data_IF_998534263080
#
_entry.id   IF_998534263080
#
_cell.length_a   1.000
_cell.length_b   1.000
_cell.length_c   1.000
_cell.angle_alpha   90.00
_cell.angle_beta   90.00
_cell.angle_gamma   90.00
#
_symmetry.space_group_name_H-M   'P 1'
#
loop_
_entity.id
_entity.type
_entity.pdbx_description
1 polymer ?
#
# COMPACT_ATOMS: atom_id res chain seq x y z
N UNK A 1 -12.57 -3.33 2.47
CA UNK A 1 -13.98 -3.89 2.86
C UNK A 1 -13.45 -4.04 4.25
N UNK A 2 -12.09 -4.33 4.43
CA UNK A 2 -11.51 -4.78 5.82
C UNK A 2 -11.28 -3.34 6.79
N UNK A 3 -11.13 -1.66 6.18
CA UNK A 3 -11.13 -1.05 6.49
C UNK A 3 -11.98 -0.50 7.34
N UNK A 4 -13.58 -1.09 6.50
CA UNK A 4 -14.43 -0.56 7.44
C UNK A 4 -15.33 -1.50 8.27
N UNK A 5 -14.71 -2.61 8.36
CA UNK A 5 -14.81 -3.32 9.36
C UNK A 5 -14.97 -3.26 10.98
N UNK A 6 -13.81 -2.83 11.68
CA UNK A 6 -14.26 -1.45 12.76
C UNK A 6 -15.07 -1.03 13.10
N UNK A 7 -15.57 0.17 12.25
CA UNK A 7 -16.99 0.39 12.08
C UNK A 7 -18.29 -0.02 11.77
N UNK A 8 -18.24 -0.76 11.16
CA UNK A 8 -19.47 -1.67 10.86
C UNK A 8 -20.16 -2.24 11.88
N UNK A 9 -19.14 -2.83 13.07
CA UNK A 9 -19.50 -3.47 14.05
C UNK A 9 -20.49 -2.55 15.09
N UNK A 10 -20.48 -0.68 14.59
CA UNK A 10 -21.52 0.07 15.29
C UNK A 10 -22.55 0.50 14.88
N UNK A 11 -22.73 -0.15 13.41
CA UNK A 11 -23.82 0.43 12.26
C UNK A 11 -24.55 -0.79 12.23
N UNK A 12 -25.54 -0.50 11.44
CA UNK A 12 -27.30 -1.67 11.93
C UNK A 12 -26.59 -2.84 10.53
N UNK A 13 -26.99 -4.08 11.57
CA UNK A 13 -26.53 -5.18 11.19
C UNK A 13 -26.53 -5.57 9.83
N UNK A 14 -27.25 -5.00 9.27
CA UNK A 14 -27.32 -5.65 7.67
C UNK A 14 -26.00 -4.44 6.69
N UNK A 15 -26.08 -3.62 6.88
CA UNK A 15 -24.86 -2.70 6.51
C UNK A 15 -23.89 -3.25 6.30
N UNK A 16 -23.68 -3.45 7.80
CA UNK A 16 -22.35 -4.44 7.91
C UNK A 16 -22.35 -5.38 7.88
N UNK A 17 -23.22 -6.48 7.76
CA UNK A 17 -23.20 -7.70 7.05
C UNK A 17 -22.92 -7.58 5.55
N UNK A 18 -23.76 -6.38 4.77
CA UNK A 18 -22.86 -6.38 3.11
C UNK A 18 -21.31 -5.92 3.36
N UNK A 19 -20.75 -5.03 4.44
CA UNK A 19 -19.54 -4.56 4.08
C UNK A 19 -18.66 -5.79 4.51
N UNK A 20 -19.01 -6.41 5.18
CA UNK A 20 -17.70 -7.81 5.58
C UNK A 20 -18.11 -9.42 4.72
N UNK A 21 -19.82 -9.41 4.16
CA UNK A 21 -19.66 -10.46 3.09
C UNK A 21 -18.93 -10.03 1.73
N UNK A 22 -18.26 -11.28 1.58
CA UNK A 22 -17.38 -11.44 0.08
C UNK A 22 -18.71 -11.71 -0.71
N UNK A 23 -19.02 -10.56 -1.42
CA UNK A 23 -19.65 -10.56 -2.13
C UNK A 23 -19.34 -9.59 -3.24
N UNK A 24 -19.27 -10.36 -4.40
CA UNK A 24 -18.43 -9.55 -5.91
C UNK A 24 -19.65 -8.13 -5.94
N UNK A 25 -20.48 -8.14 -5.69
CA UNK A 25 -21.14 -6.95 -6.42
C UNK A 25 -20.31 -6.10 -5.44
N UNK A 26 -20.58 -6.21 -4.09
CA UNK A 26 -19.52 -4.96 -3.20
C UNK A 26 -18.51 -4.73 -4.01
N UNK A 27 -17.82 -5.86 -3.87
CA UNK A 27 -16.09 -5.88 -4.89
C UNK A 27 -15.86 -4.66 -5.84
N UNK A 28 -17.10 -4.66 -6.55
CA UNK A 28 -16.76 -3.79 -7.90
C UNK A 28 -17.36 -2.62 -7.41
N UNK A 29 -18.74 -2.48 -6.58
CA UNK A 29 -18.99 -1.01 -5.93
C UNK A 29 -17.74 -0.34 -5.73
N UNK A 30 -17.05 -0.98 -4.62
CA UNK A 30 -15.88 -0.39 -3.48
C UNK A 30 -14.59 -0.09 -4.46
N UNK A 31 -14.98 -1.12 -5.64
CA UNK A 31 -13.42 -0.94 -6.36
C UNK A 31 -13.88 0.37 -7.34
N UNK A 32 -15.14 0.76 -7.93
CA UNK A 32 -15.39 1.57 -9.12
C UNK A 32 -15.65 2.81 -8.16
N UNK A 33 -16.30 3.45 -6.77
CA UNK A 33 -15.64 4.38 -6.17
C UNK A 33 -14.26 4.59 -5.46
N UNK A 34 -13.23 3.68 -5.53
CA UNK A 34 -11.57 4.04 -5.44
C UNK A 34 -11.17 4.31 -6.73
N UNK A 35 -11.28 3.83 -7.53
CA UNK A 35 -11.25 3.98 -9.27
C UNK A 35 -11.26 5.41 -9.73
N UNK A 36 -13.12 5.61 -9.74
CA UNK A 36 -13.46 7.19 -9.22
C UNK A 36 -12.69 8.21 -8.55
N UNK A 37 -12.58 8.26 -7.87
CA UNK A 37 -11.75 8.86 -6.89
C UNK A 37 -10.55 9.33 -6.93
N UNK A 38 -9.34 8.17 -7.78
CA UNK A 38 -8.35 8.44 -8.24
C UNK A 38 -8.21 8.97 -9.41
N UNK A 39 -9.02 8.44 -10.18
CA UNK A 39 -9.47 9.13 -11.87
C UNK A 39 -9.81 11.08 -11.37
N UNK A 40 -10.31 11.12 -10.56
CA UNK A 40 -11.04 12.76 -9.98
C UNK A 40 -9.96 13.63 -9.64
N UNK A 41 -8.67 12.92 -9.01
CA UNK A 41 -7.76 13.54 -9.26
C UNK A 41 -6.62 13.83 -9.91
N UNK A 42 -6.86 12.65 -10.64
CA UNK A 42 -5.78 12.93 -11.93
C UNK A 42 -6.26 13.63 -12.79
N UNK A 43 -7.23 13.99 -12.96
CA UNK A 43 -7.91 14.41 -13.99
C UNK A 43 -7.82 16.33 -13.65
N UNK A 44 -7.32 16.36 -12.69
CA UNK A 44 -7.09 18.04 -12.11
C UNK A 44 -5.89 18.14 -12.82
N UNK A 45 -5.08 17.58 -13.29
CA UNK A 45 -3.75 17.60 -13.84
C UNK A 45 -2.59 17.31 -12.57
N UNK A 46 -1.27 17.48 -13.06
CA UNK A 46 -0.07 17.33 -11.79
C UNK A 46 -0.23 18.51 -10.59
N UNK A 47 -0.19 19.73 -10.98
CA UNK A 47 -0.27 20.97 -9.87
C UNK A 47 -0.92 20.89 -8.81
N UNK A 48 -2.39 20.84 -9.76
CA UNK A 48 -3.88 20.92 -8.73
C UNK A 48 -4.61 19.14 -8.25
N UNK A 49 -4.18 18.29 -8.72
CA UNK A 49 -4.38 17.13 -8.79
C UNK A 49 -3.07 15.83 -7.60
N UNK A 50 -2.19 16.07 -8.70
CA UNK A 50 -1.11 15.00 -8.07
C UNK A 50 -0.59 15.41 -6.74
N UNK A 51 0.21 16.64 -7.09
CA UNK A 51 0.80 17.58 -6.27
C UNK A 51 0.35 17.76 -4.78
N UNK A 52 -1.22 18.06 -5.01
CA UNK A 52 -1.86 18.83 -3.85
C UNK A 52 -2.12 17.41 -3.05
N UNK A 53 -2.75 16.40 -3.22
CA UNK A 53 -3.05 15.64 -2.68
C UNK A 53 -2.28 14.48 -2.09
N UNK A 54 -0.67 14.49 -2.70
CA UNK A 54 0.28 14.00 -2.66
C UNK A 54 0.85 14.03 -1.09
N UNK A 55 1.14 16.00 -1.13
CA UNK A 55 1.48 16.76 0.10
C UNK A 55 1.23 16.51 0.88
N UNK A 56 -0.13 16.11 0.89
CA UNK A 56 -1.23 16.19 2.44
C UNK A 56 -0.83 14.94 2.41
N UNK A 57 -1.45 13.53 1.36
CA UNK A 57 -1.44 12.14 1.98
C UNK A 57 -0.07 11.67 2.83
N UNK A 58 0.64 12.17 1.91
CA UNK A 58 2.29 11.27 2.41
C UNK A 58 2.88 11.95 4.11
N UNK A 59 2.27 13.19 4.39
CA UNK A 59 2.87 13.40 5.89
C UNK A 59 1.87 12.62 6.70
N UNK A 60 0.66 12.39 6.43
CA UNK A 60 -0.61 11.38 6.68
C UNK A 60 -0.33 10.30 6.99
N UNK A 61 0.30 9.57 6.20
CA UNK A 61 0.56 8.11 6.34
C UNK A 61 1.75 8.45 7.13
N UNK A 62 2.97 9.17 7.24
CA UNK A 62 3.80 9.04 7.79
C UNK A 62 3.51 8.94 9.62
N UNK A 63 2.71 10.18 10.01
CA UNK A 63 2.46 10.36 11.26
C UNK A 63 1.38 8.95 11.65
N UNK A 64 0.60 7.99 10.96
CA UNK A 64 -0.23 7.15 11.21
C UNK A 64 1.12 5.85 11.30
N UNK A 65 1.66 5.86 10.31
CA UNK A 65 2.88 4.75 10.23
C UNK A 65 3.47 4.77 12.14
N UNK A 66 4.01 6.27 12.21
CA UNK A 66 4.80 6.27 13.54
C UNK A 66 3.97 5.89 14.70
N UNK A 67 2.72 6.17 14.44
CA UNK A 67 1.86 6.20 16.09
C UNK A 67 1.93 4.69 15.75
N UNK A 68 1.74 3.84 14.69
CA UNK A 68 1.34 2.46 15.02
C UNK A 68 2.44 1.77 15.50
N UNK A 69 3.85 2.21 14.85
CA UNK A 69 5.28 1.58 15.63
C UNK A 69 5.32 1.83 16.89
N UNK A 70 5.28 2.74 17.52
CA UNK A 70 4.81 3.29 18.66
C UNK A 70 4.24 2.42 19.57
N UNK A 71 2.93 2.11 19.34
CA UNK A 71 2.10 1.24 19.93
C UNK A 71 2.45 -0.04 19.87
N UNK A 72 2.51 -0.72 18.89
CA UNK A 72 3.45 -1.90 19.01
C UNK A 72 4.13 -2.42 19.46
N UNK A 73 5.76 -1.62 19.09
CA UNK A 73 6.71 -1.73 19.85
C UNK A 73 6.42 -1.60 21.78
N UNK A 74 5.04 -1.01 22.09
CA UNK A 74 4.67 -1.20 23.37
C UNK A 74 4.44 -2.84 23.63
N UNK A 75 3.87 -3.53 22.68
CA UNK A 75 3.37 -4.56 22.87
C UNK A 75 3.83 -6.12 23.24
N UNK A 76 3.59 -6.72 24.11
CA UNK A 76 4.61 -8.09 24.37
C UNK A 76 4.75 -8.86 23.18
N UNK A 77 5.91 -9.18 22.61
CA UNK A 77 6.90 -10.41 21.63
C UNK A 77 7.34 -8.99 20.86
N UNK A 78 6.97 -7.69 21.14
CA UNK A 78 7.43 -6.76 19.82
C UNK A 78 8.90 -6.80 19.71
N UNK A 79 9.59 -6.99 20.87
CA UNK A 79 11.19 -6.57 21.29
C UNK A 79 11.79 -7.92 20.26
N UNK A 80 11.37 -9.20 20.46
CA UNK A 80 11.38 -10.60 19.24
C UNK A 80 11.66 -10.48 18.15
N UNK A 81 10.28 -9.67 17.41
CA UNK A 81 10.31 -9.04 15.98
C UNK A 81 11.36 -8.57 15.87
N UNK A 82 11.31 -7.14 16.58
CA UNK A 82 12.31 -6.26 15.73
C UNK A 82 14.21 -6.87 16.20
N UNK A 83 14.29 -7.79 17.28
CA UNK A 83 15.38 -8.16 16.94
C UNK A 83 15.75 -9.31 15.42
N UNK A 84 14.51 -9.12 15.31
CA UNK A 84 14.22 -10.54 14.15
C UNK A 84 14.69 -9.92 13.11
N UNK A 85 13.95 -8.38 12.91
CA UNK A 85 14.56 -7.45 11.46
C UNK A 85 15.52 -6.73 12.05
N UNK A 86 16.56 -6.41 12.96
CA UNK A 86 17.19 -5.45 13.27
C UNK A 86 18.46 -5.71 13.09
N UNK A 87 18.72 -7.31 13.86
CA UNK A 87 19.88 -7.95 13.40
C UNK A 87 20.10 -9.00 11.98
N UNK A 88 21.09 -8.99 11.58
CA UNK A 88 21.53 -9.41 10.17
C UNK A 88 22.02 -10.70 10.22
N UNK A 89 21.43 -11.80 9.57
CA UNK A 89 22.20 -13.05 9.32
C UNK A 89 23.13 -12.94 8.00
N UNK A 90 24.48 -12.50 8.16
CA UNK A 90 25.42 -13.03 7.74
C UNK A 90 25.83 -14.16 6.84
N UNK A 91 25.40 -15.16 7.11
CA UNK A 91 25.41 -16.05 6.54
C UNK A 91 24.61 -16.30 4.77
N UNK A 92 23.78 -15.51 4.93
CA UNK A 92 23.37 -16.02 3.84
C UNK A 92 23.47 -14.62 2.98
N UNK A 93 24.53 -14.16 3.03
CA UNK A 93 24.47 -12.71 2.20
C UNK A 93 25.33 -13.31 0.65
N UNK A 94 26.23 -14.78 0.94
CA UNK A 94 26.41 -15.63 -0.35
C UNK A 94 25.36 -16.31 -1.82
N UNK A 95 24.32 -15.55 -0.71
CA UNK A 95 23.40 -16.59 -1.66
C UNK A 95 22.84 -15.88 -3.02
N UNK A 96 23.24 -16.03 -3.82
CA UNK A 96 22.63 -15.50 -5.29
C UNK A 96 21.28 -15.21 -5.24
N UNK A 97 20.28 -16.25 -4.61
CA UNK A 97 18.97 -15.86 -4.81
C UNK A 97 18.64 -14.70 -3.37
N UNK A 98 19.32 -14.68 -2.70
CA UNK A 98 18.78 -13.53 -1.84
C UNK A 98 19.08 -12.29 -2.37
N UNK A 99 20.39 -11.76 -3.53
CA UNK A 99 20.67 -11.13 -4.39
C UNK A 99 19.63 -10.39 -5.33
N UNK A 100 19.48 -11.56 -5.67
CA UNK A 100 18.47 -11.60 -7.06
C UNK A 100 16.83 -10.88 -6.20
N UNK A 101 16.56 -11.41 -5.44
CA UNK A 101 15.39 -10.95 -5.05
C UNK A 101 15.63 -9.74 -4.81
N UNK A 102 16.18 -9.12 -3.87
CA UNK A 102 17.09 -7.53 -3.21
C UNK A 102 16.96 -6.78 -4.32
N UNK A 103 17.49 -7.11 -5.89
CA UNK A 103 17.75 -6.15 -6.54
C UNK A 103 15.97 -6.27 -7.55
N UNK A 104 15.62 -7.46 -7.95
CA UNK A 104 13.70 -7.42 -8.06
C UNK A 104 13.22 -6.34 -7.30
N UNK A 105 13.46 -6.39 -6.10
CA UNK A 105 12.39 -5.44 -4.93
C UNK A 105 12.84 -4.52 -5.07
N UNK A 106 13.88 -3.85 -5.73
CA UNK A 106 14.55 -2.19 -5.44
C UNK A 106 13.90 -1.79 -7.01
N UNK A 107 14.01 -2.81 -7.51
CA UNK A 107 13.10 -2.27 -9.23
C UNK A 107 11.58 -2.37 -9.16
N UNK A 108 11.34 -3.26 -8.53
CA UNK A 108 9.91 -2.57 -8.13
C UNK A 108 9.26 -1.81 -7.62
N UNK A 109 9.99 -1.98 -6.05
CA UNK A 109 9.89 -0.30 -5.12
C UNK A 109 10.17 1.04 -5.99
N UNK A 110 11.01 1.07 -6.41
CA UNK A 110 11.84 2.71 -7.46
C UNK A 110 10.73 2.29 -8.59
N UNK A 111 9.93 1.77 -8.91
CA UNK A 111 9.09 1.55 -10.30
C UNK A 111 9.35 1.70 -11.61
N UNK A 112 10.94 1.28 -11.49
CA UNK A 112 12.07 1.55 -12.84
C UNK A 112 11.64 0.86 -13.92
N UNK A 113 10.52 -0.10 -13.98
CA UNK A 113 9.97 -1.23 -14.60
C UNK A 113 9.25 -0.83 -15.39
N UNK A 114 8.45 0.30 -14.72
CA UNK A 114 6.58 0.70 -15.29
C UNK A 114 6.75 1.80 -15.63
N UNK A 115 7.88 2.49 -15.85
CA UNK A 115 7.63 3.63 -16.80
C UNK A 115 7.64 5.11 -15.84
N UNK A 116 6.92 4.92 -14.50
CA UNK A 116 6.67 5.99 -13.62
C UNK A 116 7.94 6.94 -13.00
N UNK A 117 8.59 6.27 -12.99
CA UNK A 117 9.66 7.35 -12.79
C UNK A 117 10.21 7.94 -13.65
N UNK A 118 10.16 7.47 -15.34
CA UNK A 118 10.15 8.34 -16.41
C UNK A 118 9.21 9.58 -16.46
N UNK A 119 8.22 9.30 -16.22
CA UNK A 119 7.36 10.57 -16.61
C UNK A 119 7.25 11.28 -15.22
N UNK A 120 7.31 11.04 -14.13
CA UNK A 120 7.78 11.93 -12.88
C UNK A 120 9.17 12.76 -13.27
N UNK A 121 10.24 12.07 -13.96
CA UNK A 121 11.42 12.85 -14.34
C UNK A 121 11.04 13.68 -15.53
N UNK A 122 9.92 13.75 -16.25
CA UNK A 122 9.70 14.57 -17.47
C UNK A 122 9.07 15.83 -16.16
N UNK A 123 8.28 15.78 -15.24
CA UNK A 123 7.63 17.01 -14.71
C UNK A 123 8.53 18.10 -14.09
N UNK A 124 10.26 17.31 -13.39
CA UNK A 124 11.02 17.92 -12.90
C UNK A 124 11.14 19.07 -13.80
N UNK A 125 11.56 20.21 -13.01
CA UNK A 125 11.94 21.27 -13.64
C UNK A 125 13.77 21.76 -14.45
N UNK A 126 13.72 22.38 -15.28
CA UNK A 126 14.79 21.84 -16.15
C UNK A 126 16.30 22.99 -15.22
N UNK A 127 16.07 23.84 -14.13
CA UNK A 127 16.85 24.16 -13.13
C UNK A 127 17.07 23.27 -11.83
N UNK A 128 16.60 22.21 -12.01
CA UNK A 128 17.14 21.32 -10.75
C UNK A 128 17.84 20.54 -11.07
N UNK A 129 18.33 19.43 -10.00
CA UNK A 129 19.78 18.52 -10.58
C UNK A 129 19.06 17.07 -9.88
N UNK A 130 19.05 16.90 -11.24
CA UNK A 130 18.39 15.11 -11.37
C UNK A 130 19.13 14.38 -10.96
N UNK A 131 20.48 14.14 -10.13
CA UNK A 131 21.16 13.41 -9.85
C UNK A 131 20.75 13.55 -8.12
N UNK A 132 20.63 14.89 -7.39
CA UNK A 132 20.08 14.92 -6.47
C UNK A 132 18.73 14.43 -6.38
N UNK A 133 18.19 14.92 -6.78
CA UNK A 133 16.84 14.41 -6.58
C UNK A 133 16.51 12.58 -7.05
N UNK A 134 17.15 12.13 -7.42
CA UNK A 134 17.14 10.71 -7.29
C UNK A 134 17.57 10.03 -6.33
N UNK A 135 18.64 10.58 -5.77
CA UNK A 135 19.55 9.97 -4.09
C UNK A 135 18.51 10.29 -3.13
N UNK A 136 17.67 11.63 -2.95
CA UNK A 136 16.79 12.01 -2.51
C UNK A 136 15.53 11.02 -2.43
N UNK A 137 15.23 10.42 -3.56
CA UNK A 137 13.50 9.68 -3.94
C UNK A 137 14.25 8.09 -3.40
N UNK A 138 15.53 7.77 -3.61
CA UNK A 138 15.59 6.78 -2.98
C UNK A 138 15.69 6.11 -1.34
N UNK A 139 16.61 7.45 -0.83
CA UNK A 139 16.63 7.43 0.52
C UNK A 139 15.12 7.64 0.96
N UNK A 140 14.42 8.22 0.46
CA UNK A 140 13.30 8.44 1.06
C UNK A 140 12.14 6.96 0.97
N UNK A 141 12.61 5.91 -0.03
CA UNK A 141 11.89 5.14 -0.38
C UNK A 141 12.38 3.77 0.26
N UNK A 142 14.14 3.69 0.16
CA UNK A 142 14.58 2.74 1.35
C UNK A 142 13.78 3.91 2.87
N UNK A 143 14.10 4.61 3.43
CA UNK A 143 13.49 5.26 4.44
C UNK A 143 12.38 4.42 5.02
N UNK A 144 10.90 4.52 4.20
CA UNK A 144 10.09 4.05 3.73
C UNK A 144 10.12 2.57 4.46
N UNK A 145 10.31 1.87 3.73
CA UNK A 145 10.60 0.58 3.84
C UNK A 145 10.93 0.06 4.66
N UNK A 146 12.42 0.44 5.69
CA UNK A 146 12.93 0.53 6.45
C UNK A 146 11.52 0.85 7.63
N UNK A 147 10.78 1.58 8.17
CA UNK A 147 9.64 1.64 8.63
C UNK A 147 8.79 1.03 9.04
N UNK A 148 7.95 0.53 7.56
CA UNK A 148 7.62 -0.40 7.24
C UNK A 148 7.76 -1.93 7.81
N UNK A 149 8.91 -2.59 7.80
CA UNK A 149 9.66 -3.53 7.95
C UNK A 149 9.55 -3.52 10.06
N UNK A 150 10.10 -2.52 10.61
CA UNK A 150 9.82 -1.83 11.84
C UNK A 150 8.46 -1.50 12.71
N UNK A 151 7.53 -1.56 11.77
CA UNK A 151 5.61 -1.83 12.10
C UNK A 151 5.28 -3.35 11.69
N UNK A 152 5.84 -4.27 10.57
CA UNK A 152 5.76 -5.36 10.50
C UNK A 152 5.81 -6.25 10.83
N UNK A 153 6.97 -6.76 11.74
CA UNK A 153 7.61 -7.83 11.91
C UNK A 153 7.87 -8.08 13.38
N UNK A 154 7.73 -6.87 14.05
CA UNK A 154 7.29 -6.79 15.33
C UNK A 154 5.95 -6.81 15.47
N UNK A 155 5.10 -6.58 15.12
CA UNK A 155 3.53 -6.56 14.40
C UNK A 155 2.97 -8.38 14.38
N UNK A 156 4.25 -8.92 13.19
CA UNK A 156 3.88 -10.76 13.64
C UNK A 156 4.14 -11.43 14.91
N UNK A 157 5.44 -11.04 15.61
CA UNK A 157 5.55 -11.65 16.90
C UNK A 157 4.59 -11.44 18.16
N UNK A 158 4.06 -9.91 17.76
CA UNK A 158 2.64 -10.06 18.97
C UNK A 158 1.67 -10.85 18.68
N UNK A 159 1.40 -10.60 17.25
CA UNK A 159 0.29 -11.77 16.79
C UNK A 159 0.78 -13.24 17.30
N UNK A 160 1.74 -13.51 17.25
CA UNK A 160 2.04 -15.25 17.75
C UNK A 160 1.79 -15.12 19.29
N UNK A 161 2.17 -14.22 19.95
CA UNK A 161 2.00 -13.77 21.68
C UNK A 161 0.39 -13.96 21.66
N UNK A 162 -0.52 -13.72 20.76
CA UNK A 162 -2.09 -13.80 21.12
C UNK A 162 -2.42 -15.00 20.45
N UNK A 163 -1.74 -15.85 19.95
CA UNK A 163 -1.76 -17.14 19.26
C UNK A 163 -2.42 -17.27 18.07
N UNK A 164 -2.08 -15.87 17.32
CA UNK A 164 -2.58 -16.32 16.04
C UNK A 164 -1.40 -17.19 15.37
N UNK A 165 -1.41 -17.93 14.28
CA UNK A 165 -0.69 -18.76 13.48
C UNK A 165 0.43 -17.54 12.67
N UNK A 166 1.55 -17.54 12.31
CA UNK A 166 2.24 -16.56 11.43
C UNK A 166 3.32 -17.54 10.42
N UNK A 167 2.78 -18.62 10.56
CA UNK A 167 3.89 -19.28 10.26
C UNK A 167 3.04 -20.74 9.15
N UNK A 168 3.32 -20.53 7.51
CA UNK A 168 2.51 -21.48 6.86
C UNK A 168 3.03 -22.99 7.09
N UNK A 169 2.16 -23.82 6.54
CA UNK A 169 2.37 -25.56 6.99
C UNK A 169 3.76 -25.63 5.97
N UNK A 170 4.66 -24.66 5.51
CA UNK A 170 6.43 -25.23 5.41
C UNK A 170 6.81 -24.37 6.26
N UNK A 171 6.50 -23.82 7.44
CA UNK A 171 7.43 -23.68 8.26
C UNK A 171 7.92 -21.88 8.00
N UNK A 172 7.63 -21.57 6.83
CA UNK A 172 7.93 -19.66 6.16
C UNK A 172 6.82 -19.35 7.11
N UNK A 173 7.46 -17.88 7.39
CA UNK A 173 6.41 -16.53 7.88
C UNK A 173 5.47 -16.57 6.78
N UNK A 174 4.46 -16.15 6.87
CA UNK A 174 3.60 -15.79 6.09
C UNK A 174 3.60 -14.35 5.93
N UNK A 175 3.72 -14.21 4.57
CA UNK A 175 3.96 -13.15 3.83
C UNK A 175 2.59 -12.58 2.64
N UNK A 176 3.01 -11.20 2.28
CA UNK A 176 2.17 -11.12 0.46
C UNK A 176 0.58 -10.76 1.40
N UNK A 177 -0.48 -10.66 0.56
CA UNK A 177 -1.68 -10.64 0.73
C UNK A 177 -2.27 -11.10 2.21
N UNK A 178 -1.82 -12.48 2.88
CA UNK A 178 -2.18 -13.08 3.48
C UNK A 178 -2.27 -12.86 4.98
N UNK A 179 -0.59 -11.81 4.99
CA UNK A 179 -0.40 -10.91 5.90
C UNK A 179 -1.23 -10.19 6.12
N UNK A 180 -1.86 -8.68 5.56
CA UNK A 180 -2.20 -7.89 5.42
C UNK A 180 -3.73 -8.66 5.88
N UNK A 181 -4.35 -9.44 4.89
CA UNK A 181 -6.01 -9.53 5.55
C UNK A 181 -6.14 -10.46 6.18
N UNK A 182 -5.52 -11.69 6.87
CA UNK A 182 -5.36 -12.81 7.62
C UNK A 182 -5.09 -12.51 8.88
N UNK A 183 -3.53 -12.51 8.66
CA UNK A 183 -2.60 -12.47 10.01
C UNK A 183 -3.07 -11.09 10.95
N UNK A 184 -2.80 -9.96 10.36
CA UNK A 184 -3.42 -8.56 10.94
C UNK A 184 -4.56 -8.43 11.11
N UNK A 185 -5.71 -8.81 10.81
CA UNK A 185 -6.75 -8.89 11.44
C UNK A 185 -7.45 -9.50 12.73
N UNK A 186 -6.60 -10.88 12.48
CA UNK A 186 -6.71 -12.15 13.94
C UNK A 186 -6.15 -11.18 15.06
N UNK A 187 -5.12 -10.37 14.46
CA UNK A 187 -3.96 -9.84 15.45
C UNK A 187 -5.20 -8.66 16.12
N UNK A 188 -5.53 -7.86 15.16
CA UNK A 188 -6.61 -6.74 15.77
C UNK A 188 -7.69 -7.33 16.75
N UNK A 189 -8.48 -8.16 15.96
CA UNK A 189 -9.48 -9.32 17.33
C UNK A 189 -9.03 -9.68 18.40
N UNK A 190 -7.52 -10.31 18.63
CA UNK A 190 -7.57 -10.86 19.83
C UNK A 190 -7.15 -9.70 20.57
N UNK A 191 -6.95 -8.92 20.33
CA UNK A 191 -6.41 -7.33 21.05
C UNK A 191 -7.99 -6.74 21.77
N UNK A 192 -8.93 -6.96 21.34
CA UNK A 192 -10.60 -6.83 21.57
C UNK A 192 -10.44 -5.69 21.06
N UNK A 193 -11.31 -4.02 22.60
CA UNK A 193 -11.92 -2.90 22.19
C UNK A 193 -10.51 -1.90 21.44
N UNK A 194 -9.47 -2.05 22.27
CA UNK A 194 -8.22 -1.54 21.68
C UNK A 194 -7.92 -1.89 20.11
N UNK A 195 -7.68 -3.17 19.78
CA UNK A 195 -7.35 -3.73 18.58
C UNK A 195 -8.44 -3.04 17.35
N UNK A 196 -9.62 -2.67 17.77
CA UNK A 196 -10.80 -2.08 17.00
C UNK A 196 -10.05 -0.54 16.12
N UNK A 197 -9.74 0.20 17.02
CA UNK A 197 -9.03 1.64 17.18
C UNK A 197 -7.83 1.42 15.84
N UNK A 198 -6.75 0.42 16.37
CA UNK A 198 -5.49 0.01 15.62
C UNK A 198 -5.88 -0.39 13.85
N UNK A 199 -6.88 -1.67 14.67
CA UNK A 199 -7.35 -1.66 13.00
C UNK A 199 -7.98 -0.24 11.84
N UNK A 200 -8.75 0.37 12.32
CA UNK A 200 -9.18 1.09 11.80
C UNK A 200 -7.80 2.21 11.10
N UNK A 201 -6.92 2.61 12.10
CA UNK A 201 -5.64 3.79 12.05
C UNK A 201 -5.13 2.66 10.69
N UNK A 202 -4.63 1.55 11.39
CA UNK A 202 -3.49 0.50 10.04
C UNK A 202 -4.25 0.35 8.81
N UNK A 203 -5.70 0.00 8.85
CA UNK A 203 -6.64 0.02 6.92
C UNK A 203 -6.91 1.57 6.74
N UNK A 204 -6.74 2.59 7.37
CA UNK A 204 -6.59 3.47 6.70
C UNK A 204 -5.59 3.93 6.15
N UNK A 205 -4.05 3.74 6.69
CA UNK A 205 -2.92 4.36 6.33
C UNK A 205 -2.50 3.54 5.27
N UNK A 206 -3.22 2.20 5.02
CA UNK A 206 -3.15 1.26 3.71
C UNK A 206 -3.99 2.00 2.72
N UNK A 207 -5.19 2.37 2.84
CA UNK A 207 -5.92 3.17 1.90
C UNK A 207 -4.99 4.39 1.52
N UNK A 208 -4.53 5.29 2.40
CA UNK A 208 -4.19 6.36 1.96
C UNK A 208 -2.46 5.91 0.75
N UNK A 209 -2.00 4.88 1.19
CA UNK A 209 -0.99 4.35 0.48
C UNK A 209 -1.11 4.02 -0.91
N UNK A 210 -2.56 2.94 -0.63
CA UNK A 210 -2.96 2.49 -2.48
C UNK A 210 -3.41 3.48 -2.50
N UNK A 211 -3.87 4.70 -2.23
CA UNK A 211 -4.75 5.83 -3.24
C UNK A 211 -2.78 6.35 -3.90
N UNK A 212 -2.14 6.72 -3.04
CA UNK A 212 -1.03 7.25 -3.64
C UNK A 212 -0.57 6.47 -4.66
N UNK A 213 -0.64 5.02 -4.45
CA UNK A 213 0.33 3.97 -5.75
C UNK A 213 -0.57 4.03 -6.93
N UNK A 214 -1.49 3.96 -7.06
CA UNK A 214 -2.89 4.01 -7.70
C UNK A 214 -2.53 5.23 -8.79
N UNK A 215 -2.70 6.79 -8.02
CA UNK A 215 -1.95 7.63 -9.08
C UNK A 215 -1.48 7.95 -9.28
N UNK A 216 0.00 7.37 -8.85
CA UNK A 216 1.10 6.78 -9.86
C UNK A 216 1.16 5.95 -11.30
N UNK A 217 0.41 4.97 -10.67
CA UNK A 217 0.38 3.66 -11.71
C UNK A 217 -0.29 4.11 -12.93
N UNK A 218 -1.91 5.34 -12.91
CA UNK A 218 -2.63 5.41 -13.71
C UNK A 218 -1.86 6.84 -14.38
N UNK A 219 -1.14 7.39 -13.91
CA UNK A 219 -0.26 8.65 -14.52
C UNK A 219 -0.07 8.25 -15.86
N UNK A 220 1.03 6.97 -15.91
CA UNK A 220 1.82 6.65 -16.82
C UNK A 220 1.09 6.39 -18.35
N UNK A 221 -0.24 5.53 -18.06
CA UNK A 221 -0.63 5.66 -19.62
C UNK A 221 -1.71 6.73 -19.95
N UNK A 222 -2.39 7.64 -18.98
CA UNK A 222 -3.21 9.06 -19.09
C UNK A 222 -2.18 9.81 -19.61
N UNK A 223 -0.93 10.29 -19.10
CA UNK A 223 0.09 10.85 -19.90
C UNK A 223 0.40 10.58 -21.03
N UNK A 224 1.14 9.04 -21.73
CA UNK A 224 0.83 8.78 -22.78
C UNK A 224 -0.09 8.97 -23.76
N UNK A 225 -1.22 8.49 -23.66
CA UNK A 225 -2.48 9.52 -24.02
C UNK A 225 -2.66 10.17 -24.67
N UNK A 226 -2.38 11.50 -23.43
CA UNK A 226 -2.58 13.04 -23.57
C UNK A 226 -1.54 13.67 -24.33
N UNK A 227 -0.16 13.05 -24.65
CA UNK A 227 0.97 13.41 -25.47
C UNK A 227 0.65 12.70 -26.70
N UNK A 228 0.26 11.58 -27.37
CA UNK A 228 0.44 11.06 -28.40
C UNK A 228 -1.10 10.93 -28.92
N UNK A 229 -1.81 11.10 -28.56
CA UNK A 229 -3.28 11.49 -29.15
C UNK A 229 -4.06 12.57 -29.05
N UNK A 230 -3.66 13.36 -28.23
CA UNK A 230 -3.32 14.87 -28.16
C UNK A 230 -5.11 14.94 -27.23
N UNK A 231 -5.11 14.04 -26.86
CA UNK A 231 -6.73 14.08 -26.02
C UNK A 231 -6.35 15.22 -25.03
N UNK A 232 -8.15 15.75 -24.69
CA UNK A 232 -7.99 16.61 -23.14
C UNK A 232 -7.89 15.71 -21.96
N UNK A 233 -6.59 16.14 -20.93
CA UNK A 233 -6.06 15.53 -20.09
C UNK A 233 -7.33 14.44 -19.63
N UNK A 234 -8.49 15.06 -18.55
CA UNK A 234 -9.95 14.78 -18.29
C UNK A 234 -10.39 13.58 -19.04
N UNK A 235 -11.06 13.34 -20.59
CA UNK A 235 -11.37 12.57 -21.38
C UNK A 235 -9.85 11.67 -21.20
N UNK A 236 -8.85 11.29 -21.16
CA UNK A 236 -7.90 9.98 -21.66
C UNK A 236 -7.94 9.83 -19.96
N UNK A 237 -7.96 10.08 -18.76
CA UNK A 237 -8.18 9.76 -17.40
C UNK A 237 -9.51 8.92 -17.46
N UNK A 238 -10.50 9.35 -17.65
CA UNK A 238 -11.71 8.65 -17.62
C UNK A 238 -11.04 7.15 -18.53
N UNK A 239 -11.49 7.33 -19.96
CA UNK A 239 -11.08 6.14 -20.85
C UNK A 239 -10.13 5.22 -20.16
N UNK A 240 -8.85 5.25 -19.87
CA UNK A 240 -7.88 4.67 -18.81
C UNK A 240 -8.62 3.93 -18.18
N UNK A 241 -9.32 4.88 -17.07
CA UNK A 241 -10.18 4.33 -15.75
C UNK A 241 -10.44 3.42 -16.19
N UNK A 242 -11.48 3.50 -16.71
CA UNK A 242 -12.64 3.16 -17.24
C UNK A 242 -11.71 1.36 -18.15
N UNK A 243 -10.78 1.28 -18.77
CA UNK A 243 -10.58 0.63 -19.30
C UNK A 243 -9.74 -0.56 -18.18
N UNK A 244 -8.93 -0.53 -17.52
CA UNK A 244 -8.27 -0.65 -16.40
C UNK A 244 -9.59 -1.38 -15.32
N UNK A 245 -10.37 -0.85 -14.96
CA UNK A 245 -11.51 -1.44 -14.10
C UNK A 245 -12.17 -2.84 -14.83
N UNK A 246 -12.23 -2.07 -16.17
CA UNK A 246 -13.10 -3.44 -16.71
C UNK A 246 -12.13 -4.58 -17.02
N UNK A 247 -10.42 -4.35 -17.00
CA UNK A 247 -10.07 -5.47 -17.14
C UNK A 247 -9.83 -6.51 -16.23
N UNK A 248 -9.68 -5.88 -15.14
CA UNK A 248 -9.39 -6.17 -13.73
C UNK A 248 -10.87 -6.76 -13.11
N UNK A 249 -11.97 -6.48 -13.04
CA UNK A 249 -13.70 -7.21 -13.33
C UNK A 249 -13.27 -8.31 -13.99
N UNK A 250 -12.77 -8.35 -15.43
CA UNK A 250 -12.80 -9.63 -15.97
C UNK A 250 -11.81 -10.47 -15.79
N UNK A 251 -11.14 -10.48 -14.97
CA UNK A 251 -9.98 -11.36 -14.12
C UNK A 251 -10.22 -12.28 -12.90
N UNK A 252 -11.15 -11.34 -12.36
CA UNK A 252 -12.07 -11.56 -11.16
C UNK A 252 -12.77 -12.82 -11.73
N UNK A 253 -13.24 -12.88 -12.63
CA UNK A 253 -14.41 -14.25 -13.61
C UNK A 253 -13.54 -14.94 -13.92
N UNK A 254 -12.24 -14.97 -13.79
CA UNK A 254 -11.42 -16.05 -14.37
C UNK A 254 -10.92 -16.98 -13.53
N UNK A 255 -11.03 -16.51 -12.05
CA UNK A 255 -10.60 -17.61 -11.29
C UNK A 255 -12.09 -18.37 -10.34
#
# INVERSE_FOLDING_TARGET
AHMLEPITKSFSTELSGWLVSNDLSRNIVLCGCFSLFTALIISKGVENGIEKWSTRLMPALFVLMALLIIYVLFQKGAIEGLKHYLVPDFNQLSDSNLIVNAMGQAFFSMSLGVGTMLIYGSYIRSDENLPEVGILVTLADTGVAFLAGLLILPALFVAQEYGVSIYNDVGNLIAGPNLIFQVLPALFESMGTSGLLIAFIFFLLMSIAAITSSISMLEVPVSYVVEEFKLKRQNATYIISCLLYTSDAADDDAC
#
